data_IF_480800043611
#
_entry.id   IF_480800043611
#
_cell.length_a   1.000
_cell.length_b   1.000
_cell.length_c   1.000
_cell.angle_alpha   90.00
_cell.angle_beta   90.00
_cell.angle_gamma   90.00
#
_symmetry.space_group_name_H-M   'P 1'
#
loop_
_entity.id
_entity.type
_entity.pdbx_description
1 polymer ?
#
# COMPACT_ATOMS: atom_id res chain seq x y z
N UNK A 1 2.56 53.53 53.94
CA UNK A 1 2.19 54.63 54.03
C UNK A 1 2.51 55.38 52.31
N UNK A 2 1.16 55.56 51.82
CA UNK A 2 -0.43 56.06 51.59
C UNK A 2 -1.50 55.57 50.90
N UNK A 3 -2.41 54.68 51.76
CA UNK A 3 -4.02 54.33 51.27
C UNK A 3 -4.06 54.05 49.99
N UNK A 4 -5.43 53.66 50.25
CA UNK A 4 -6.32 52.87 49.10
C UNK A 4 -7.65 53.68 48.93
N UNK A 5 -8.39 52.68 47.62
CA UNK A 5 -9.31 52.70 47.62
C UNK A 5 -10.97 54.15 47.05
N UNK A 6 -11.85 53.86 47.04
CA UNK A 6 -12.95 52.41 46.01
C UNK A 6 -13.68 52.88 45.17
N UNK A 7 -14.04 52.08 44.28
CA UNK A 7 -15.52 51.66 43.52
C UNK A 7 -15.19 51.72 42.45
N UNK A 8 -15.87 51.15 41.39
CA UNK A 8 -16.48 49.73 41.24
C UNK A 8 -17.52 48.74 40.22
N UNK A 9 -17.87 47.75 40.69
CA UNK A 9 -18.67 47.35 39.36
C UNK A 9 -17.51 46.52 38.52
N UNK A 10 -17.90 45.10 37.70
CA UNK A 10 -18.68 44.54 37.92
C UNK A 10 -18.23 43.18 37.12
N UNK A 11 -18.40 41.88 37.38
CA UNK A 11 -18.25 40.54 36.73
C UNK A 11 -19.93 40.24 36.77
N UNK A 12 -19.86 39.90 34.92
CA UNK A 12 -19.47 38.49 35.19
C UNK A 12 -19.20 37.49 33.89
N UNK A 13 -18.68 36.42 33.66
CA UNK A 13 -18.86 34.92 33.31
C UNK A 13 -18.67 35.01 31.85
N UNK A 14 -18.09 33.72 31.28
CA UNK A 14 -18.17 32.89 30.20
C UNK A 14 -17.48 33.35 29.28
N UNK A 15 -16.31 32.41 28.76
CA UNK A 15 -16.10 30.88 29.22
C UNK A 15 -15.17 30.19 28.88
N UNK A 16 -14.38 29.38 29.51
CA UNK A 16 -13.46 28.54 29.52
C UNK A 16 -13.83 27.72 28.33
N UNK A 17 -13.22 27.98 27.03
CA UNK A 17 -13.67 25.95 26.07
C UNK A 17 -13.11 25.18 26.90
N UNK A 18 -13.74 23.96 27.34
CA UNK A 18 -13.78 22.53 27.67
C UNK A 18 -12.61 21.84 26.77
N UNK A 19 -11.72 21.35 27.14
CA UNK A 19 -11.58 20.14 26.50
C UNK A 19 -12.27 19.35 25.97
N UNK A 20 -13.16 19.15 24.66
CA UNK A 20 -14.15 18.50 24.38
C UNK A 20 -13.29 17.35 23.64
N UNK A 21 -13.56 16.57 24.42
CA UNK A 21 -12.85 15.02 24.14
C UNK A 21 -14.62 14.61 24.06
N UNK A 22 -14.60 14.16 22.79
CA UNK A 22 -16.03 14.11 22.21
C UNK A 22 -15.59 13.77 21.17
N UNK A 23 -15.11 12.41 20.52
CA UNK A 23 -15.64 11.31 19.35
C UNK A 23 -17.14 12.12 18.77
N UNK A 24 -17.93 12.44 18.29
CA UNK A 24 -18.58 12.60 17.60
C UNK A 24 -18.85 11.71 16.72
N UNK A 25 -18.96 10.20 16.21
CA UNK A 25 -19.32 9.83 15.11
C UNK A 25 -21.11 10.34 14.89
N UNK A 26 -21.01 11.98 13.94
CA UNK A 26 -21.91 12.22 13.35
C UNK A 26 -21.93 11.96 11.68
N UNK A 27 -21.53 10.39 11.66
CA UNK A 27 -22.09 10.02 10.47
C UNK A 27 -23.54 9.70 10.35
N UNK A 28 -24.09 10.27 9.06
CA UNK A 28 -25.40 10.94 8.98
C UNK A 28 -26.52 8.73 8.73
N UNK A 29 -25.51 8.22 8.88
CA UNK A 29 -25.55 6.35 8.38
C UNK A 29 -25.61 6.31 7.43
N UNK A 30 -25.62 7.29 6.31
CA UNK A 30 -25.67 7.18 4.82
C UNK A 30 -23.82 7.38 4.53
N UNK A 31 -22.96 6.33 4.03
CA UNK A 31 -21.33 6.63 3.45
C UNK A 31 -21.47 7.43 2.29
N UNK A 32 -22.28 7.94 1.68
CA UNK A 32 -22.55 9.04 0.81
C UNK A 32 -22.46 10.02 0.82
N UNK A 33 -23.24 10.31 2.01
CA UNK A 33 -23.30 11.65 2.33
C UNK A 33 -22.48 12.26 3.31
N UNK A 34 -21.72 11.36 4.09
CA UNK A 34 -20.61 11.77 4.95
C UNK A 34 -19.42 11.78 3.55
N UNK A 35 -19.28 10.82 2.68
CA UNK A 35 -18.41 11.45 1.55
C UNK A 35 -18.43 12.88 0.83
N UNK A 36 -19.66 13.03 0.91
CA UNK A 36 -19.61 14.70 0.32
C UNK A 36 -19.33 15.68 1.36
N UNK A 37 -19.67 15.18 2.14
CA UNK A 37 -19.58 16.21 3.48
C UNK A 37 -17.57 16.21 3.44
N UNK A 38 -17.19 15.36 3.86
CA UNK A 38 -15.59 15.19 4.07
C UNK A 38 -15.01 15.68 2.23
N UNK A 39 -15.56 15.64 1.35
CA UNK A 39 -15.16 16.22 -0.02
C UNK A 39 -15.59 17.62 0.08
N UNK A 40 -16.63 18.33 0.76
CA UNK A 40 -16.45 19.74 0.92
C UNK A 40 -15.68 20.33 2.09
N UNK A 41 -15.23 19.43 2.76
CA UNK A 41 -14.20 19.88 3.49
C UNK A 41 -12.87 19.77 3.18
N UNK A 42 -12.27 18.63 2.49
CA UNK A 42 -11.08 19.06 1.45
C UNK A 42 -11.17 20.59 0.26
N UNK A 43 -11.96 20.57 -0.18
CA UNK A 43 -12.58 21.73 -1.29
C UNK A 43 -12.05 22.91 -0.03
N UNK A 44 -12.11 23.03 0.92
CA UNK A 44 -12.34 24.34 1.84
C UNK A 44 -10.74 24.13 2.38
N UNK A 45 -10.10 23.28 2.88
CA UNK A 45 -8.95 23.20 3.18
C UNK A 45 -7.88 23.60 2.19
N UNK A 46 -8.40 23.29 0.46
CA UNK A 46 -7.14 23.51 -0.71
C UNK A 46 -7.25 24.70 -0.54
N UNK A 47 -8.43 25.34 -0.33
CA UNK A 47 -8.51 27.24 -0.79
C UNK A 47 -7.94 28.43 0.42
N UNK A 48 -7.65 27.12 1.88
CA UNK A 48 -7.36 27.73 2.60
C UNK A 48 -5.81 27.66 2.62
N UNK A 49 -5.18 26.41 2.58
CA UNK A 49 -3.85 26.37 1.89
C UNK A 49 -3.19 26.99 0.90
N UNK A 50 -4.20 27.41 -0.10
CA UNK A 50 -3.95 28.87 -1.08
C UNK A 50 -3.39 30.19 -0.29
N UNK A 51 -4.25 30.20 0.49
CA UNK A 51 -4.01 31.94 1.18
C UNK A 51 -2.78 31.67 2.15
N UNK A 52 -2.56 30.31 2.89
CA UNK A 52 -1.88 30.29 3.90
C UNK A 52 -0.15 30.34 2.97
N UNK A 53 -0.43 29.50 1.88
CA UNK A 53 1.00 29.55 1.23
C UNK A 53 1.48 30.97 0.47
N UNK A 54 0.42 31.90 0.35
CA UNK A 54 0.31 33.46 -0.41
C UNK A 54 0.76 34.21 1.07
N UNK A 55 0.69 33.74 1.94
CA UNK A 55 1.08 34.66 3.23
C UNK A 55 2.02 34.14 4.17
N UNK A 56 2.64 32.97 3.27
CA UNK A 56 4.00 32.57 3.68
C UNK A 56 3.94 32.16 5.08
N UNK A 57 2.49 30.95 5.42
CA UNK A 57 2.62 31.00 7.02
C UNK A 57 3.06 29.35 6.97
N UNK A 58 4.12 28.92 7.27
CA UNK A 58 4.52 27.78 7.41
C UNK A 58 3.92 26.85 8.51
N UNK A 59 3.38 27.95 9.50
CA UNK A 59 2.39 26.97 10.73
C UNK A 59 1.05 26.30 10.03
N UNK A 60 0.22 27.42 9.32
CA UNK A 60 -0.71 27.21 9.02
C UNK A 60 -0.70 25.77 8.05
N UNK A 61 -0.07 25.86 7.11
CA UNK A 61 0.49 25.14 5.63
C UNK A 61 0.87 23.56 6.59
N UNK A 62 1.96 23.50 7.67
CA UNK A 62 1.90 22.32 8.19
C UNK A 62 0.81 21.82 8.80
N UNK A 63 -0.33 22.52 9.56
CA UNK A 63 -1.33 21.64 10.64
C UNK A 63 -2.36 21.71 9.31
N UNK A 64 -2.56 22.21 8.10
CA UNK A 64 -3.75 22.06 6.84
C UNK A 64 -3.05 20.72 6.61
N UNK A 65 -1.72 19.88 6.47
CA UNK A 65 -1.42 18.77 6.11
C UNK A 65 -1.68 17.85 7.23
N UNK A 66 -0.93 17.83 8.52
CA UNK A 66 -1.37 17.19 9.72
C UNK A 66 -3.02 16.93 9.95
N UNK A 67 -3.95 17.87 9.31
CA UNK A 67 -5.36 17.42 9.21
C UNK A 67 -5.71 16.63 8.14
N UNK A 68 -4.96 17.44 6.77
CA UNK A 68 -5.20 16.16 5.92
C UNK A 68 -4.63 14.60 6.15
N UNK A 69 -3.34 14.61 6.58
CA UNK A 69 -2.98 13.18 6.97
C UNK A 69 -4.13 12.40 7.73
N UNK A 70 -4.07 12.79 9.13
CA UNK A 70 -4.62 12.37 10.42
C UNK A 70 -5.86 12.28 10.77
N UNK A 71 -6.76 13.42 10.11
CA UNK A 71 -8.49 12.93 10.27
C UNK A 71 -9.11 12.95 8.60
N UNK A 72 -8.65 13.88 7.61
CA UNK A 72 -9.45 13.24 6.33
C UNK A 72 -9.10 11.91 5.83
N UNK A 73 -7.75 11.47 5.60
CA UNK A 73 -7.30 10.38 4.77
C UNK A 73 -7.98 9.38 5.26
N UNK A 74 -7.50 8.91 6.33
CA UNK A 74 -8.20 8.39 6.98
C UNK A 74 -10.15 7.25 7.03
N UNK A 75 -10.87 8.62 7.57
CA UNK A 75 -12.01 8.66 7.45
C UNK A 75 -12.45 8.81 5.86
N UNK A 76 -12.05 9.30 4.93
CA UNK A 76 -12.33 9.22 3.19
C UNK A 76 -12.34 7.65 3.08
N UNK A 77 -10.82 6.69 3.68
CA UNK A 77 -10.20 5.52 3.48
C UNK A 77 -11.17 4.78 4.10
N UNK A 78 -12.05 4.46 5.21
CA UNK A 78 -12.61 4.03 6.09
C UNK A 78 -14.00 3.72 5.13
N UNK A 79 -15.12 5.15 4.54
CA UNK A 79 -15.76 5.25 3.82
C UNK A 79 -16.04 4.78 2.59
N UNK A 80 -14.60 4.84 1.52
CA UNK A 80 -14.19 4.23 0.49
C UNK A 80 -14.71 2.87 0.04
N UNK A 81 -14.16 2.15 1.24
CA UNK A 81 -13.99 0.48 1.81
C UNK A 81 -15.33 0.26 1.96
N UNK A 82 -16.33 0.72 2.50
CA UNK A 82 -17.44 0.98 3.23
C UNK A 82 -18.82 0.56 1.65
N UNK A 83 -18.67 1.81 0.78
CA UNK A 83 -18.92 2.14 -0.22
C UNK A 83 -18.81 0.71 -1.40
N UNK A 84 -17.34 1.07 -1.85
CA UNK A 84 -16.92 -0.87 -2.41
C UNK A 84 -17.68 -2.21 -1.57
N UNK A 85 -17.57 -2.13 -0.56
CA UNK A 85 -18.55 -3.47 -0.24
C UNK A 85 -20.03 -3.24 -0.24
N UNK A 86 -20.62 -2.42 -0.36
CA UNK A 86 -21.68 -1.82 -1.07
C UNK A 86 -22.17 -2.40 -2.94
N UNK A 87 -20.88 -2.31 -3.43
CA UNK A 87 -20.65 -2.14 -4.96
C UNK A 87 -21.43 -3.54 -5.18
N UNK A 88 -22.56 -3.06 -6.23
CA UNK A 88 -23.26 -4.40 -6.72
C UNK A 88 -23.06 -5.27 -8.33
N UNK A 89 -22.83 -4.07 -9.11
CA UNK A 89 -22.35 -3.58 -10.82
C UNK A 89 -21.27 -2.77 -11.08
N UNK A 90 -21.07 -3.67 -12.23
CA UNK A 90 -19.85 -3.12 -12.94
C UNK A 90 -20.00 -1.67 -13.27
N UNK A 91 -20.57 -0.92 -13.35
CA UNK A 91 -21.35 0.38 -13.79
C UNK A 91 -20.67 1.52 -12.08
N UNK A 92 -21.85 0.85 -11.13
CA UNK A 92 -21.52 1.48 -9.91
C UNK A 92 -19.76 1.28 -9.38
N UNK A 93 -19.01 0.25 -9.73
CA UNK A 93 -17.74 -0.07 -9.61
C UNK A 93 -16.84 0.77 -10.19
N UNK A 94 -17.26 0.93 -11.52
CA UNK A 94 -16.48 2.20 -12.53
C UNK A 94 -16.83 3.67 -12.23
N UNK A 95 -17.63 4.17 -11.66
CA UNK A 95 -17.93 5.21 -11.07
C UNK A 95 -17.36 5.44 -9.19
N UNK A 96 -17.22 4.20 -8.77
CA UNK A 96 -16.30 4.87 -7.58
C UNK A 96 -14.85 4.66 -7.87
N UNK A 97 -14.23 3.84 -8.92
CA UNK A 97 -13.06 4.10 -9.33
C UNK A 97 -12.74 5.37 -9.60
N UNK A 98 -13.37 5.89 -10.57
CA UNK A 98 -13.57 7.47 -11.41
C UNK A 98 -13.32 8.44 -10.15
N UNK A 99 -14.29 8.08 -8.98
CA UNK A 99 -13.90 9.24 -7.89
C UNK A 99 -12.63 8.77 -7.03
N UNK A 100 -12.67 7.84 -6.78
CA UNK A 100 -11.31 7.31 -5.98
C UNK A 100 -9.52 8.03 -6.92
N UNK A 101 -10.34 8.09 -8.27
CA UNK A 101 -9.43 8.69 -8.79
C UNK A 101 -8.88 10.14 -8.81
N UNK A 102 -10.23 10.95 -8.81
CA UNK A 102 -10.11 12.26 -8.85
C UNK A 102 -9.69 12.82 -7.16
N UNK A 103 -10.23 11.98 -6.19
CA UNK A 103 -9.52 12.41 -5.12
C UNK A 103 -8.21 12.34 -4.66
N UNK A 104 -7.73 11.63 -5.50
CA UNK A 104 -6.23 11.38 -5.53
C UNK A 104 -5.53 12.42 -5.88
N UNK A 105 -6.09 12.80 -6.89
CA UNK A 105 -5.36 13.87 -8.19
C UNK A 105 -5.56 15.05 -6.99
N UNK A 106 -6.75 15.56 -6.46
CA UNK A 106 -6.92 16.70 -5.31
C UNK A 106 -6.10 16.74 -4.15
N UNK A 107 -5.68 15.37 -3.65
CA UNK A 107 -4.77 14.97 -2.90
C UNK A 107 -3.55 15.83 -3.21
N UNK A 108 -2.83 14.86 -3.98
CA UNK A 108 -1.67 15.34 -5.13
C UNK A 108 -1.49 16.19 -4.90
N UNK A 109 -2.42 16.68 -5.76
CA UNK A 109 -2.21 18.55 -5.70
C UNK A 109 -2.14 19.52 -4.63
N UNK A 110 -2.71 18.95 -3.43
CA UNK A 110 -2.49 20.09 -2.19
C UNK A 110 -1.10 19.63 -1.30
N UNK A 111 -0.86 18.22 -1.43
CA UNK A 111 0.51 17.83 -1.02
C UNK A 111 1.58 18.71 -1.66
N UNK A 112 1.58 18.98 -3.44
CA UNK A 112 2.17 19.41 -4.09
C UNK A 112 2.89 20.79 -4.22
N UNK A 113 1.27 21.23 -3.71
CA UNK A 113 1.47 23.09 -3.32
C UNK A 113 2.06 23.02 -1.79
N UNK A 114 1.77 22.34 -0.92
CA UNK A 114 2.04 22.42 0.17
C UNK A 114 3.97 22.46 0.61
N UNK A 115 4.38 21.54 -0.78
CA UNK A 115 5.73 21.29 -0.97
C UNK A 115 6.15 19.78 0.02
N UNK A 116 5.06 18.88 0.70
CA UNK A 116 4.88 17.99 1.14
C UNK A 116 5.30 16.29 -0.03
N UNK A 117 5.10 16.88 -1.14
CA UNK A 117 5.51 16.17 -2.35
C UNK A 117 6.18 16.65 -3.79
N UNK A 118 6.81 16.15 -4.24
CA UNK A 118 7.67 16.78 -5.13
C UNK A 118 7.08 16.48 -6.65
N UNK A 119 6.41 15.53 -6.97
CA UNK A 119 5.45 15.30 -8.46
C UNK A 119 4.16 15.52 -7.70
N UNK A 120 3.40 16.48 -9.20
CA UNK A 120 2.27 17.25 -8.98
C UNK A 120 1.67 15.69 -9.31
N UNK A 121 1.11 14.61 -10.84
CA UNK A 121 0.73 13.70 -10.89
C UNK A 121 0.85 12.67 -9.63
N UNK A 122 -0.46 11.56 -9.26
CA UNK A 122 -0.40 10.97 -8.17
C UNK A 122 -0.05 9.40 -8.37
N UNK A 123 0.48 9.02 -9.64
CA UNK A 123 1.31 8.04 -10.46
C UNK A 123 2.21 8.51 -10.91
N UNK A 124 2.97 9.14 -10.15
CA UNK A 124 4.41 9.53 -10.41
C UNK A 124 5.13 10.20 -9.11
N UNK A 125 6.63 9.70 -9.07
CA UNK A 125 6.86 10.17 -8.00
C UNK A 125 8.75 10.32 -8.47
N UNK A 126 9.40 11.14 -7.35
CA UNK A 126 10.20 12.03 -7.94
C UNK A 126 11.76 11.28 -8.06
N UNK A 127 12.37 10.30 -8.97
CA UNK A 127 13.71 9.95 -8.92
C UNK A 127 15.08 10.92 -8.33
N UNK A 128 15.15 11.24 -7.71
CA UNK A 128 16.43 12.02 -7.68
C UNK A 128 17.67 11.94 -8.91
N UNK A 129 18.30 10.40 -8.99
CA UNK A 129 18.81 10.44 -10.10
C UNK A 129 18.93 10.84 -11.33
N UNK A 130 17.87 10.98 -11.74
CA UNK A 130 17.10 11.79 -12.86
C UNK A 130 16.95 13.26 -12.83
N UNK A 131 16.69 13.13 -11.33
CA UNK A 131 16.34 14.89 -11.35
C UNK A 131 14.78 15.25 -11.80
N UNK A 132 13.55 13.98 -12.25
CA UNK A 132 12.49 13.88 -12.87
C UNK A 132 11.49 13.10 -12.05
N UNK A 133 10.37 13.61 -12.11
CA UNK A 133 9.26 13.26 -12.19
C UNK A 133 8.69 11.76 -13.20
N UNK A 134 8.66 10.27 -12.25
CA UNK A 134 8.63 8.93 -13.42
C UNK A 134 7.36 8.14 -12.96
N UNK A 135 6.75 7.67 -13.79
CA UNK A 135 5.71 6.38 -13.39
C UNK A 135 6.46 5.51 -12.62
N UNK A 136 5.21 5.17 -11.46
CA UNK A 136 5.93 4.30 -10.75
C UNK A 136 5.29 2.93 -10.73
N UNK A 137 5.67 1.72 -9.86
CA UNK A 137 4.90 0.67 -9.59
C UNK A 137 5.06 -0.70 -10.85
N UNK A 138 4.61 -2.00 -10.79
CA UNK A 138 4.23 -2.82 -11.79
C UNK A 138 4.14 -2.36 -13.04
N UNK A 139 3.30 -1.73 -12.72
CA UNK A 139 2.17 -1.15 -14.09
C UNK A 139 2.95 0.02 -15.22
N UNK A 140 3.93 0.57 -14.60
CA UNK A 140 4.98 2.00 -15.24
C UNK A 140 5.04 1.10 -16.34
N UNK A 141 5.34 2.52 -17.72
CA UNK A 141 5.38 1.75 -18.49
C UNK A 141 7.34 1.91 -19.09
N UNK A 142 7.66 2.29 -17.77
CA UNK A 142 9.23 3.00 -18.30
C UNK A 142 9.81 2.65 -16.75
N UNK A 143 10.90 1.71 -16.52
CA UNK A 143 11.81 1.43 -14.82
C UNK A 143 12.83 2.21 -15.19
N UNK A 144 13.08 3.14 -14.34
CA UNK A 144 14.86 3.54 -14.71
C UNK A 144 15.67 2.65 -13.37
N UNK A 145 15.04 1.82 -12.83
CA UNK A 145 15.95 0.85 -12.13
C UNK A 145 16.57 -0.09 -12.93
N UNK A 146 18.34 -0.09 -13.01
CA UNK A 146 19.02 -0.55 -13.64
C UNK A 146 19.49 -1.79 -13.35
N UNK A 147 18.74 -2.43 -12.32
CA UNK A 147 19.09 -3.80 -11.96
C UNK A 147 18.22 -4.35 -11.82
N UNK A 148 18.12 -6.30 -12.23
CA UNK A 148 17.14 -7.38 -12.45
C UNK A 148 16.56 -7.04 -10.92
N UNK A 149 15.53 -7.15 -11.26
CA UNK A 149 13.96 -7.60 -10.01
C UNK A 149 14.06 -6.47 -9.27
N UNK A 150 14.09 -5.22 -10.14
CA UNK A 150 13.78 -4.05 -9.28
C UNK A 150 13.02 -3.11 -10.05
N UNK A 151 12.11 -2.33 -9.52
CA UNK A 151 10.71 -1.48 -10.12
C UNK A 151 10.81 -0.20 -8.86
N UNK A 152 10.87 0.67 -9.82
CA UNK A 152 10.51 1.99 -8.69
C UNK A 152 9.41 2.13 -7.99
N UNK A 153 9.18 2.48 -7.17
CA UNK A 153 8.85 2.38 -5.76
C UNK A 153 8.40 3.79 -5.03
N UNK A 154 7.06 4.14 -4.75
CA UNK A 154 6.94 5.52 -4.87
C UNK A 154 7.35 5.92 -2.77
N UNK A 155 7.96 6.76 -2.46
CA UNK A 155 8.75 6.49 -0.84
C UNK A 155 7.91 7.37 -0.18
N UNK A 156 8.68 8.10 0.99
CA UNK A 156 8.02 9.04 1.90
C UNK A 156 8.16 10.44 1.11
N UNK A 157 7.03 11.30 0.97
CA UNK A 157 7.51 12.84 0.41
C UNK A 157 7.65 12.34 -0.98
N UNK A 158 6.62 11.33 -1.64
CA UNK A 158 7.02 11.32 -3.13
C UNK A 158 8.52 11.26 -3.90
N UNK A 159 9.49 10.67 -2.85
CA UNK A 159 10.53 10.60 -3.28
C UNK A 159 10.70 9.19 -3.88
N UNK A 160 11.19 8.36 -4.90
CA UNK A 160 11.00 7.41 -5.64
C UNK A 160 12.43 7.01 -5.56
N UNK A 161 12.01 5.55 -4.92
CA UNK A 161 13.31 4.42 -4.82
C UNK A 161 13.46 3.05 -5.39
N UNK A 162 14.74 2.63 -5.80
CA UNK A 162 14.52 1.30 -6.69
C UNK A 162 14.19 0.47 -5.44
N UNK A 163 13.19 -0.45 -5.73
CA UNK A 163 13.36 -1.87 -4.59
C UNK A 163 12.78 -3.28 -5.20
N UNK A 164 12.54 -4.27 -4.56
CA UNK A 164 13.01 -5.22 -5.24
C UNK A 164 11.05 -5.86 -5.51
N UNK A 165 11.04 -6.58 -7.12
CA UNK A 165 9.81 -7.00 -7.19
C UNK A 165 9.12 -7.69 -5.95
N UNK A 166 7.59 -7.34 -6.02
CA UNK A 166 7.15 -7.98 -5.27
C UNK A 166 6.23 -9.27 -5.73
N UNK A 167 7.08 -10.36 -5.81
CA UNK A 167 6.40 -11.37 -6.44
C UNK A 167 6.45 -12.47 -5.58
N UNK A 168 5.94 -13.65 -6.13
CA UNK A 168 6.45 -15.33 -5.52
C UNK A 168 7.51 -15.46 -5.07
N UNK A 169 9.06 -15.05 -5.76
CA UNK A 169 9.95 -15.53 -5.17
C UNK A 169 10.53 -14.61 -3.66
N UNK A 170 9.62 -13.77 -3.32
CA UNK A 170 10.03 -13.03 -2.14
C UNK A 170 11.03 -12.46 -1.99
N UNK A 171 11.92 -12.05 -2.57
CA UNK A 171 13.08 -11.31 -3.04
C UNK A 171 13.04 -10.02 -2.15
N UNK A 172 14.47 -10.29 -1.73
CA UNK A 172 14.64 -8.98 -0.49
C UNK A 172 16.36 -8.07 -0.93
N UNK A 173 16.05 -6.80 -0.85
CA UNK A 173 17.31 -5.53 -0.79
C UNK A 173 18.60 -6.35 0.06
N UNK A 174 19.41 -6.67 -1.17
CA UNK A 174 21.12 -6.31 -0.11
C UNK A 174 22.00 -6.21 -0.89
N UNK A 175 22.73 -5.41 -0.44
CA UNK A 175 23.89 -4.74 -1.03
C UNK A 175 23.74 -4.22 -2.73
N UNK A 176 22.77 -3.50 -2.92
CA UNK A 176 22.09 -3.02 -4.18
C UNK A 176 21.41 -3.65 -4.74
N UNK A 177 21.15 -5.17 -4.58
CA UNK A 177 20.82 -6.09 -5.77
C UNK A 177 19.42 -6.90 -4.62
N UNK A 178 18.76 -7.19 -5.27
CA UNK A 178 17.65 -8.16 -5.41
C UNK A 178 18.16 -9.84 -5.54
N UNK A 179 17.66 -10.15 -4.05
CA UNK A 179 18.35 -11.56 -3.75
C UNK A 179 17.09 -12.99 -3.27
N UNK A 180 16.34 -14.07 -3.90
CA UNK A 180 15.84 -14.85 -3.02
C UNK A 180 16.34 -14.86 -1.66
N UNK A 181 15.34 -15.35 -0.50
CA UNK A 181 15.51 -15.52 1.10
C UNK A 181 15.98 -17.34 1.13
N UNK A 182 16.38 -17.09 1.71
CA UNK A 182 16.88 -18.91 2.19
C UNK A 182 17.60 -19.67 0.87
N UNK A 183 17.95 -19.10 0.67
CA UNK A 183 19.23 -19.20 -0.39
C UNK A 183 20.91 -18.86 0.05
N UNK A 184 22.15 -19.41 -1.08
CA UNK A 184 23.18 -18.91 -0.87
C UNK A 184 22.89 -17.30 -0.99
N UNK A 185 22.62 -17.02 -2.09
CA UNK A 185 22.49 -15.20 -2.56
C UNK A 185 24.08 -14.75 -2.63
N UNK A 186 23.97 -13.81 -2.36
CA UNK A 186 25.27 -12.71 -1.88
C UNK A 186 26.07 -13.57 -0.56
N UNK A 187 25.75 -14.31 0.27
CA UNK A 187 26.53 -14.88 1.17
C UNK A 187 27.73 -16.16 0.78
N UNK A 188 28.53 -16.44 2.11
CA UNK A 188 29.44 -17.17 1.84
C UNK A 188 29.05 -18.85 1.70
N UNK A 189 29.82 -19.66 1.08
CA UNK A 189 29.20 -21.12 1.50
C UNK A 189 29.41 -21.51 2.68
N UNK A 190 28.00 -22.19 2.83
CA UNK A 190 27.29 -22.46 4.64
C UNK A 190 26.56 -21.61 4.94
N UNK A 191 26.50 -20.17 4.60
CA UNK A 191 25.88 -18.90 4.88
C UNK A 191 23.95 -18.58 3.84
N UNK A 192 22.83 -18.81 4.12
CA UNK A 192 21.91 -18.28 3.45
C UNK A 192 21.73 -16.78 3.89
N UNK A 193 20.78 -16.44 2.93
CA UNK A 193 20.55 -14.90 3.12
C UNK A 193 18.81 -15.47 3.71
N UNK A 194 18.82 -14.48 5.15
CA UNK A 194 17.56 -14.52 5.75
C UNK A 194 17.24 -13.29 5.85
N UNK A 195 15.80 -12.95 6.42
CA UNK A 195 15.03 -11.73 6.84
C UNK A 195 15.37 -11.31 8.31
N UNK A 196 16.17 -11.03 9.48
CA UNK A 196 15.61 -10.96 10.90
C UNK A 196 15.81 -9.47 11.48
N UNK A 197 14.94 -10.03 11.90
CA UNK A 197 14.18 -8.11 12.29
C UNK A 197 13.94 -7.20 11.23
N UNK A 198 13.36 -7.57 9.71
CA UNK A 198 13.18 -6.79 8.62
C UNK A 198 14.25 -6.31 7.97
N UNK A 199 15.42 -7.27 8.76
CA UNK A 199 16.96 -6.48 8.38
C UNK A 199 17.33 -7.71 7.56
N UNK A 200 17.96 -8.09 5.88
CA UNK A 200 18.51 -9.20 5.15
C UNK A 200 20.03 -9.35 5.86
N UNK A 201 20.15 -10.58 6.27
CA UNK A 201 21.38 -11.15 7.03
C UNK A 201 21.76 -12.31 6.59
N UNK A 202 23.59 -12.55 6.87
CA UNK A 202 23.85 -13.64 6.19
C UNK A 202 24.02 -14.49 7.16
N UNK A 203 22.58 -15.64 7.73
CA UNK A 203 23.54 -17.01 9.00
C UNK A 203 23.83 -18.45 8.06
N UNK A 204 24.55 -18.89 9.47
CA UNK A 204 24.37 -19.94 8.99
C UNK A 204 23.04 -20.91 8.81
N UNK A 205 23.19 -22.03 7.53
CA UNK A 205 22.91 -22.66 6.96
C UNK A 205 22.46 -23.87 8.25
N UNK A 206 21.26 -24.06 8.85
CA UNK A 206 21.71 -25.05 9.28
C UNK A 206 21.52 -26.42 9.44
N UNK A 207 22.44 -27.59 10.33
CA UNK A 207 22.40 -28.89 9.32
C UNK A 207 21.23 -29.06 9.05
N UNK A 208 20.52 -29.68 9.15
CA UNK A 208 19.12 -30.48 8.74
C UNK A 208 18.23 -29.35 7.72
N UNK A 209 18.74 -28.50 6.85
CA UNK A 209 17.59 -27.35 6.65
C UNK A 209 18.98 -27.21 5.22
N UNK A 210 18.05 -27.39 3.86
CA UNK A 210 18.75 -27.05 2.61
C UNK A 210 18.40 -25.15 2.45
N UNK A 211 19.59 -24.65 1.80
CA UNK A 211 19.48 -23.25 0.86
C UNK A 211 18.91 -23.21 -0.42
N UNK A 212 17.73 -23.73 -0.90
CA UNK A 212 16.91 -23.61 -1.74
C UNK A 212 15.72 -22.70 -2.25
N UNK A 213 15.58 -22.02 -0.97
CA UNK A 213 14.79 -20.80 -1.00
C UNK A 213 13.47 -21.34 -0.85
N UNK A 214 13.08 -22.95 -0.77
CA UNK A 214 11.98 -23.36 -0.33
C UNK A 214 12.06 -23.79 1.53
N UNK A 215 13.32 -23.90 1.58
CA UNK A 215 13.05 -24.29 3.14
C UNK A 215 13.45 -23.24 4.24
N UNK A 216 12.58 -23.28 5.33
CA UNK A 216 12.65 -22.03 6.05
C UNK A 216 13.56 -22.71 7.27
N UNK A 217 13.99 -22.31 8.28
CA UNK A 217 14.57 -22.46 9.61
C UNK A 217 13.28 -21.35 10.98
N UNK A 218 12.72 -22.15 11.10
CA UNK A 218 11.60 -21.47 12.05
C UNK A 218 10.91 -21.92 12.85
N UNK A 219 10.36 -21.43 13.91
CA UNK A 219 9.14 -21.82 14.61
C UNK A 219 7.96 -20.82 15.41
N UNK A 220 6.30 -21.99 15.03
CA UNK A 220 5.52 -20.68 15.47
C UNK A 220 5.37 -20.52 16.91
N UNK A 221 6.26 -20.79 18.18
CA UNK A 221 6.31 -20.53 18.90
C UNK A 221 7.83 -20.88 19.90
N UNK A 222 8.77 -20.50 19.97
CA UNK A 222 10.23 -20.45 20.40
C UNK A 222 10.34 -21.56 21.79
N UNK A 223 8.94 -20.90 22.46
CA UNK A 223 8.98 -21.58 24.11
C UNK A 223 8.73 -22.87 23.90
N UNK A 224 7.52 -23.20 23.57
CA UNK A 224 6.74 -24.23 23.31
C UNK A 224 7.37 -25.41 22.27
N UNK A 225 8.21 -24.94 21.01
CA UNK A 225 8.60 -25.94 19.78
C UNK A 225 9.81 -25.18 19.26
N UNK A 226 10.74 -25.53 19.57
CA UNK A 226 12.23 -25.46 18.84
C UNK A 226 11.79 -25.08 17.21
N UNK A 227 12.57 -24.74 17.06
CA UNK A 227 13.14 -24.29 15.38
C UNK A 227 13.29 -25.45 15.04
N UNK A 228 13.17 -25.19 13.65
CA UNK A 228 13.62 -26.79 12.68
C UNK A 228 13.11 -26.28 10.98
N UNK A 229 13.79 -27.12 10.71
CA UNK A 229 13.62 -27.02 8.84
C UNK A 229 12.42 -27.09 8.31
N UNK A 230 11.29 -26.02 7.96
CA UNK A 230 9.94 -26.59 7.45
C UNK A 230 10.38 -26.13 5.86
N UNK A 231 9.26 -26.75 4.97
CA UNK A 231 9.35 -25.86 3.84
C UNK A 231 8.00 -25.38 3.43
N UNK A 232 8.21 -24.02 2.48
CA UNK A 232 6.89 -23.33 2.43
C UNK A 232 5.83 -24.12 1.48
N UNK A 233 4.40 -23.67 2.28
CA UNK A 233 3.63 -24.09 1.57
C UNK A 233 3.03 -25.91 1.68
N UNK A 234 4.08 -26.41 2.99
CA UNK A 234 3.58 -27.66 3.71
C UNK A 234 2.88 -27.08 5.35
N UNK A 235 2.67 -28.42 6.20
CA UNK A 235 2.21 -27.92 7.01
C UNK A 235 3.09 -27.47 8.12
N UNK A 236 4.32 -28.45 8.40
CA UNK A 236 4.90 -28.09 9.20
C UNK A 236 4.41 -27.91 11.13
N UNK A 237 4.65 -27.19 11.82
CA UNK A 237 4.42 -27.03 12.99
C UNK A 237 3.21 -26.77 13.16
N UNK A 238 2.23 -26.39 11.99
CA UNK A 238 1.41 -25.39 12.06
C UNK A 238 0.07 -26.65 12.36
N UNK A 239 -1.42 -26.25 12.80
CA UNK A 239 -2.51 -27.01 12.77
C UNK A 239 -2.91 -27.28 11.86
N UNK A 240 -3.71 -28.67 12.15
CA UNK A 240 -4.71 -29.12 10.80
C UNK A 240 -5.55 -27.87 9.84
N UNK A 241 -4.97 -28.45 9.39
CA UNK A 241 -5.43 -27.52 7.69
C UNK A 241 -4.88 -26.29 7.83
N UNK A 242 -3.45 -25.78 8.30
CA UNK A 242 -2.68 -24.40 8.04
C UNK A 242 -1.40 -24.95 6.95
N UNK A 243 -0.95 -24.25 6.43
CA UNK A 243 0.79 -24.36 6.17
C UNK A 243 1.27 -23.07 6.89
N UNK A 244 2.80 -23.28 6.44
CA UNK A 244 3.87 -22.65 6.67
C UNK A 244 3.64 -21.55 5.45
N UNK A 245 3.58 -20.63 5.67
CA UNK A 245 3.37 -19.30 4.50
C UNK A 245 4.52 -18.26 5.18
N UNK A 246 5.27 -17.55 4.06
CA UNK A 246 5.64 -16.10 4.36
C UNK A 246 5.13 -15.03 3.44
N UNK A 247 4.58 -14.02 4.45
CA UNK A 247 3.76 -12.59 4.12
C UNK A 247 5.37 -11.52 3.31
N UNK A 248 4.82 -10.58 2.81
CA UNK A 248 4.87 -10.19 2.01
C UNK A 248 6.39 -8.92 2.93
N UNK A 249 6.23 -9.13 4.18
CA UNK A 249 7.09 -8.14 5.40
C UNK A 249 8.55 -9.20 5.64
N UNK A 250 8.43 -10.54 4.65
CA UNK A 250 9.45 -11.38 5.07
C UNK A 250 9.06 -12.66 6.29
N UNK A 251 7.90 -12.38 7.26
CA UNK A 251 7.21 -13.30 8.17
C UNK A 251 6.97 -14.34 8.00
N UNK A 252 7.46 -15.42 8.58
CA UNK A 252 6.82 -16.65 8.70
C UNK A 252 6.06 -17.03 9.35
N UNK A 253 4.70 -17.18 9.11
CA UNK A 253 3.41 -17.89 9.76
C UNK A 253 2.29 -18.73 9.54
N UNK A 254 1.63 -19.75 10.39
CA UNK A 254 0.70 -20.41 9.90
C UNK A 254 -0.23 -20.01 9.22
N UNK A 255 -0.76 -20.18 8.30
CA UNK A 255 -2.21 -19.46 7.70
C UNK A 255 -2.86 -20.83 6.38
N UNK A 256 -3.98 -20.54 6.52
CA UNK A 256 -5.00 -21.78 5.70
C UNK A 256 -4.29 -21.20 4.49
N UNK A 257 -4.20 -22.64 3.52
CA UNK A 257 -4.05 -22.21 2.04
C UNK A 257 -5.01 -21.27 1.35
N UNK A 258 -4.93 -21.03 0.73
CA UNK A 258 -5.96 -19.83 -0.44
C UNK A 258 -7.07 -20.74 -0.61
N UNK A 259 -8.38 -20.72 -1.19
CA UNK A 259 -9.35 -21.52 -1.46
C UNK A 259 -8.80 -21.66 -2.61
N UNK A 260 -8.90 -22.89 -3.57
CA UNK A 260 -8.53 -22.92 -5.01
C UNK A 260 -9.64 -22.59 -5.58
N UNK A 261 -9.97 -21.52 -6.75
CA UNK A 261 -10.70 -20.45 -7.16
C UNK A 261 -10.76 -21.92 -8.20
N UNK A 262 -12.67 -22.54 -7.69
CA UNK A 262 -13.05 -23.37 -8.31
C UNK A 262 -13.47 -22.81 -9.83
N UNK A 263 -12.57 -23.07 -10.58
CA UNK A 263 -12.78 -23.17 -12.07
C UNK A 263 -14.03 -24.01 -12.66
N UNK A 264 -15.24 -23.52 -12.10
CA UNK A 264 -16.28 -24.09 -12.72
C UNK A 264 -15.99 -24.55 -14.57
N UNK A 265 -15.40 -26.23 -13.99
CA UNK A 265 -15.70 -26.85 -15.28
C UNK A 265 -16.90 -27.19 -15.78
N UNK A 266 -17.41 -26.34 -17.05
CA UNK A 266 -18.50 -26.36 -17.50
C UNK A 266 -18.37 -28.25 -18.10
N UNK A 267 -19.05 -28.88 -17.54
CA UNK A 267 -18.53 -30.29 -18.28
C UNK A 267 -19.81 -30.09 -19.66
N UNK A 268 -19.59 -29.77 -21.07
CA UNK A 268 -19.89 -30.02 -21.84
C UNK A 268 -20.37 -31.23 -22.39
N UNK A 269 -21.97 -31.55 -22.72
CA UNK A 269 -22.47 -32.89 -22.50
C UNK A 269 -21.92 -33.24 -24.07
N UNK A 270 -20.75 -34.14 -24.32
CA UNK A 270 -20.45 -34.65 -26.21
C UNK A 270 -21.59 -34.90 -26.72
N UNK A 271 -21.52 -34.38 -28.13
CA UNK A 271 -23.17 -34.83 -28.88
C UNK A 271 -22.69 -35.75 -29.40
N UNK A 272 -23.80 -36.75 -29.76
CA UNK A 272 -23.91 -37.87 -30.61
C UNK A 272 -23.60 -38.01 -31.76
N UNK A 273 -23.03 -38.70 -32.48
CA UNK A 273 -22.97 -38.90 -33.72
C UNK A 273 -23.78 -38.61 -34.57
N UNK A 274 -24.00 -37.91 -35.75
CA UNK A 274 -24.71 -38.70 -37.12
C UNK A 274 -24.14 -37.89 -38.25
N UNK A 275 -24.29 -38.16 -39.40
CA UNK A 275 -23.45 -38.50 -40.41
C UNK A 275 -24.49 -37.79 -41.61
N UNK A 276 -23.81 -36.50 -42.59
CA UNK A 276 -23.98 -36.49 -44.10
C UNK A 276 -24.74 -35.36 -44.35
N UNK A 277 -24.29 -34.31 -44.67
CA UNK A 277 -24.57 -34.06 -46.51
C UNK A 277 -25.13 -32.30 -46.86
N UNK A 278 -24.42 -32.12 -47.79
CA UNK A 278 -24.45 -30.93 -48.68
C UNK A 278 -24.29 -29.83 -48.62
N UNK A 279 -23.36 -28.96 -49.18
CA UNK A 279 -23.28 -27.44 -49.60
C UNK A 279 -24.00 -26.21 -49.54
N UNK A 280 -23.38 -24.88 -49.48
CA UNK A 280 -23.62 -24.16 -50.66
C UNK A 280 -23.18 -22.98 -50.18
N UNK A 281 -22.33 -21.98 -50.69
CA UNK A 281 -21.21 -20.68 -50.43
C UNK A 281 -21.66 -19.33 -49.83
N UNK A 282 -21.70 -18.93 -49.14
CA UNK A 282 -20.98 -17.72 -49.64
C UNK A 282 -20.16 -16.91 -48.15
N UNK A 283 -19.20 -15.78 -48.55
CA UNK A 283 -18.44 -15.01 -47.63
C UNK A 283 -19.48 -14.09 -46.29
N UNK A 284 -19.00 -13.49 -45.23
CA UNK A 284 -18.64 -12.51 -44.83
C UNK A 284 -18.25 -12.36 -43.39
N UNK A 285 -17.43 -11.30 -43.63
CA UNK A 285 -16.82 -10.53 -42.43
C UNK A 285 -17.48 -10.29 -40.78
N UNK A 286 -16.39 -11.19 -39.35
CA UNK A 286 -16.40 -9.84 -38.40
C UNK A 286 -17.02 -10.45 -37.05
N UNK A 287 -16.64 -10.39 -35.98
CA UNK A 287 -15.39 -9.38 -35.29
C UNK A 287 -14.98 -10.43 -34.07
N UNK A 288 -13.27 -9.94 -33.88
CA UNK A 288 -12.94 -10.44 -32.51
C UNK A 288 -13.50 -10.09 -30.91
N UNK A 289 -13.91 -11.06 -30.20
CA UNK A 289 -14.49 -10.54 -28.76
C UNK A 289 -13.29 -11.05 -27.88
N UNK A 290 -12.63 -9.57 -27.12
CA UNK A 290 -11.68 -10.11 -26.00
C UNK A 290 -11.92 -10.81 -25.28
N UNK A 291 -10.53 -11.58 -24.75
CA UNK A 291 -10.28 -12.24 -23.41
C UNK A 291 -11.04 -11.70 -22.07
N UNK A 292 -11.37 -12.43 -21.37
CA UNK A 292 -11.56 -11.76 -19.78
C UNK A 292 -10.29 -11.20 -18.67
N UNK A 293 -10.20 -10.14 -18.44
CA UNK A 293 -8.95 -10.08 -17.67
C UNK A 293 -9.68 -10.26 -16.51
N UNK A 294 -8.88 -11.06 -15.91
CA UNK A 294 -8.97 -10.96 -14.28
C UNK A 294 -8.73 -10.47 -13.63
N UNK A 295 -9.18 -9.34 -13.20
CA UNK A 295 -8.99 -7.58 -12.85
C UNK A 295 -8.73 -8.37 -10.97
N UNK A 296 -8.02 -7.69 -10.60
CA UNK A 296 -7.17 -7.89 -8.97
C UNK A 296 -7.58 -6.66 -7.85
N UNK A 297 -8.02 -7.30 -7.00
CA UNK A 297 -8.48 -6.73 -6.09
C UNK A 297 -8.80 -5.05 -6.07
N UNK A 298 -9.02 -4.03 -5.97
CA UNK A 298 -8.15 -2.98 -5.91
C UNK A 298 -7.52 -2.43 -4.43
N UNK A 299 -6.44 -2.76 -4.97
CA UNK A 299 -5.86 -2.16 -3.21
C UNK A 299 -6.75 -0.48 -3.47
N UNK A 300 -6.81 -0.05 -2.35
CA UNK A 300 -7.40 1.35 -2.09
C UNK A 300 -6.44 2.24 -1.94
N UNK A 301 -6.15 3.52 -2.48
CA UNK A 301 -5.83 4.47 -2.57
C UNK A 301 -5.04 4.88 -1.25
N UNK A 302 -5.55 3.91 -0.30
CA UNK A 302 -5.42 4.37 1.47
C UNK A 302 -4.52 3.32 1.92
N UNK A 303 -4.72 1.99 1.06
CA UNK A 303 -4.04 1.14 1.41
C UNK A 303 -2.58 1.11 1.03
N UNK A 304 -2.07 2.35 0.18
CA UNK A 304 -0.73 2.42 -0.38
C UNK A 304 0.26 2.69 0.91
N UNK A 305 0.95 1.22 1.11
CA UNK A 305 1.81 1.55 2.30
C UNK A 305 3.02 2.35 1.75
N UNK A 306 3.04 3.31 2.56
CA UNK A 306 4.22 3.84 2.50
C UNK A 306 5.06 3.13 2.89
N UNK A 307 6.19 2.59 2.14
CA UNK A 307 6.86 1.69 2.07
C UNK A 307 6.57 0.12 3.14
N UNK A 308 7.07 -1.43 2.18
CA UNK A 308 7.02 -2.48 3.60
C UNK A 308 8.22 -1.66 4.51
N UNK A 309 7.80 -2.20 5.73
CA UNK A 309 8.55 -1.93 6.81
C UNK A 309 9.86 -2.37 6.95
N UNK A 310 10.25 -3.47 5.95
CA UNK A 310 11.55 -3.97 5.73
C UNK A 310 12.86 -3.37 4.90
N UNK A 311 12.48 -1.87 4.61
CA UNK A 311 13.46 -0.91 3.79
C UNK A 311 14.08 -0.13 4.79
N UNK A 312 13.56 0.20 5.74
CA UNK A 312 14.16 1.43 6.64
C UNK A 312 15.81 1.58 6.46
N UNK A 313 16.61 0.90 6.19
CA UNK A 313 18.22 0.71 6.30
C UNK A 313 18.64 1.90 5.59
N UNK A 314 18.01 2.39 4.88
CA UNK A 314 19.22 3.26 3.71
C UNK A 314 19.09 4.61 3.86
N UNK A 315 18.02 5.38 4.65
CA UNK A 315 17.55 6.42 5.19
C UNK A 315 19.20 7.57 6.36
N UNK A 316 19.07 6.70 7.12
CA UNK A 316 20.04 7.34 7.73
C UNK A 316 21.65 7.39 7.81
N UNK A 317 21.79 7.30 6.53
CA UNK A 317 23.62 7.90 5.85
C UNK A 317 23.57 9.29 5.55
N UNK A 318 21.86 10.02 4.67
CA UNK A 318 21.81 10.87 4.30
C UNK A 318 21.87 12.59 5.11
N UNK A 319 21.28 11.79 6.04
CA UNK A 319 20.97 12.73 7.42
C UNK A 319 22.30 13.43 7.66
N UNK A 320 23.48 13.09 7.80
CA UNK A 320 24.61 13.20 8.34
C UNK A 320 25.61 14.64 7.16
N UNK A 321 25.29 14.22 5.97
CA UNK A 321 25.92 14.87 5.02
C UNK A 321 25.42 15.84 4.50
N UNK A 322 24.69 16.52 4.76
CA UNK A 322 23.74 18.07 4.56
C UNK A 322 24.23 19.38 5.36
N UNK A 323 25.06 18.73 6.59
CA UNK A 323 25.44 19.60 7.89
C UNK A 323 26.77 19.76 7.71
N UNK A 324 27.32 19.95 6.58
CA UNK A 324 28.88 20.67 6.56
C UNK A 324 28.80 22.21 5.46
#
# INVERSE_FOLDING_TARGET
MIRASPYGGSSPLFGGFAADSSEEEAGSGNPEQDRKMLTGELIRMERQLDQDIEKNDHYEIRYALLNLEMRLMPRMARLSREIDASLLNADQRAGERKFQKTLQEDISRMMYKAGARACLNPDETFYAPQNKCMPFGPNATVNPCKKKDQILYDGKNNEGACDCIEDDRQLVYYNGECHRQNVRGPCTPGNWLVMTNSTPTCEVTPANCTADGKHIHWSPDSVKVPADCHVLGQRGPCSLGQIVTRENGGTIKCSFPPEPTTTTVTTTPAPATAAAAAAVKTSATGPTTPAPTTEAPISSVWDRPSCSQGSYRSQNKRYEERKI
#
